data_IF_731878032110
#
_entry.id   IF_731878032110
#
_cell.length_a   1.000
_cell.length_b   1.000
_cell.length_c   1.000
_cell.angle_alpha   90.00
_cell.angle_beta   90.00
_cell.angle_gamma   90.00
#
_symmetry.space_group_name_H-M   'P 1'
#
loop_
_entity.id
_entity.type
_entity.pdbx_description
1 polymer ?
#
# COMPACT_ATOMS: atom_id res chain seq x y z
N UNK A 1 -50.66 9.42 17.66
CA UNK A 1 -49.02 10.22 18.02
C UNK A 1 -48.06 9.39 17.53
N UNK A 2 -47.08 9.37 16.99
CA UNK A 2 -46.10 8.84 16.18
C UNK A 2 -45.05 8.84 17.49
N UNK A 3 -44.66 7.10 17.89
CA UNK A 3 -43.59 7.01 18.54
C UNK A 3 -42.60 6.36 17.17
N UNK A 4 -41.50 7.22 16.91
CA UNK A 4 -40.11 6.64 16.47
C UNK A 4 -39.09 6.07 17.33
N UNK A 5 -38.75 4.92 17.14
CA UNK A 5 -37.57 4.44 18.20
C UNK A 5 -36.48 4.95 16.91
N UNK A 6 -36.08 6.51 17.27
CA UNK A 6 -34.94 6.86 16.52
C UNK A 6 -33.63 6.34 16.96
N UNK A 7 -32.76 5.45 15.95
CA UNK A 7 -31.65 4.80 16.26
C UNK A 7 -31.35 4.67 17.39
N UNK A 8 -30.50 3.37 17.97
CA UNK A 8 -29.40 3.03 18.29
C UNK A 8 -28.20 2.89 17.52
N UNK A 9 -27.48 4.67 17.84
CA UNK A 9 -26.28 4.61 16.69
C UNK A 9 -25.20 3.36 17.85
N UNK A 10 -25.03 2.63 17.01
CA UNK A 10 -23.69 1.46 17.12
C UNK A 10 -22.73 2.34 16.72
N UNK A 11 -22.27 2.91 17.68
CA UNK A 11 -20.91 2.91 17.49
C UNK A 11 -20.08 1.84 17.27
N UNK A 12 -20.05 1.31 16.10
CA UNK A 12 -19.35 0.11 15.22
C UNK A 12 -18.18 0.83 15.92
N UNK A 13 -17.42 -0.09 16.73
CA UNK A 13 -16.04 -0.12 17.51
C UNK A 13 -15.12 -0.39 15.61
N UNK A 14 -14.43 0.51 15.35
CA UNK A 14 -13.48 0.75 14.18
C UNK A 14 -12.76 -0.31 14.26
N UNK A 15 -12.58 -1.64 14.35
CA UNK A 15 -11.76 -2.57 14.32
C UNK A 15 -11.37 -2.88 12.70
N UNK A 16 -12.75 -2.12 12.02
CA UNK A 16 -12.20 -2.41 10.42
C UNK A 16 -11.09 -0.75 9.88
N UNK A 17 -10.50 -0.50 10.73
CA UNK A 17 -9.48 0.30 9.66
C UNK A 17 -8.89 -0.20 8.88
N UNK A 18 -7.72 -1.40 9.91
CA UNK A 18 -6.52 -2.21 9.15
C UNK A 18 -6.93 -2.66 8.26
N UNK A 19 -8.14 -3.42 7.62
CA UNK A 19 -8.57 -4.11 6.56
C UNK A 19 -8.42 -3.15 5.63
N UNK A 20 -8.97 -1.44 6.03
CA UNK A 20 -9.20 -1.05 4.40
C UNK A 20 -8.15 -0.34 4.20
N UNK A 21 -6.87 -0.19 5.31
CA UNK A 21 -5.22 0.22 4.77
C UNK A 21 -4.44 -0.91 4.36
N UNK A 22 -5.02 -2.29 4.34
CA UNK A 22 -4.53 -2.91 3.54
C UNK A 22 -4.67 -3.25 2.12
N UNK A 23 -6.10 -2.72 1.77
CA UNK A 23 -6.43 -3.05 0.53
C UNK A 23 -5.68 -1.75 0.05
N UNK A 24 -6.06 -1.00 0.47
CA UNK A 24 -5.32 0.20 0.07
C UNK A 24 -3.71 0.29 -0.45
N UNK A 25 -3.09 0.03 0.92
CA UNK A 25 -2.04 -0.88 0.49
C UNK A 25 -1.54 -1.96 -0.72
N UNK A 26 -2.64 -2.74 -0.68
CA UNK A 26 -2.31 -3.65 -1.95
C UNK A 26 -2.27 -2.89 -3.26
N UNK A 27 -3.49 -2.19 -3.95
CA UNK A 27 -3.87 -1.39 -4.55
C UNK A 27 -2.64 -0.23 -4.61
N UNK A 28 -2.40 0.35 -4.08
CA UNK A 28 -1.11 0.58 -4.39
C UNK A 28 0.05 -0.04 -4.95
N UNK A 29 0.75 -0.97 -4.29
CA UNK A 29 1.61 -1.55 -4.88
C UNK A 29 1.73 -1.78 -6.30
N UNK A 30 0.28 -2.43 -6.87
CA UNK A 30 0.01 -3.21 -8.03
C UNK A 30 -0.16 -1.67 -8.83
N UNK A 31 -0.64 -0.56 -8.64
CA UNK A 31 -0.30 0.93 -8.99
C UNK A 31 1.48 0.79 -9.18
N UNK A 32 2.22 0.81 -8.62
CA UNK A 32 3.53 1.14 -8.39
C UNK A 32 4.50 -0.11 -9.07
N UNK A 33 4.07 -1.85 -9.19
CA UNK A 33 4.19 -2.27 -9.83
C UNK A 33 3.81 -2.58 -11.10
N UNK A 34 2.77 -1.95 -11.49
CA UNK A 34 2.65 -1.61 -13.60
C UNK A 34 3.10 -0.05 -13.71
N UNK A 35 4.21 0.34 -12.92
CA UNK A 35 4.39 1.81 -13.40
C UNK A 35 5.68 1.44 -14.01
N UNK A 36 6.04 2.36 -15.54
CA UNK A 36 6.99 2.25 -16.04
C UNK A 36 8.28 2.48 -14.88
N UNK A 37 8.48 3.84 -14.25
CA UNK A 37 9.33 3.62 -12.86
C UNK A 37 9.94 2.29 -12.40
N UNK A 38 9.13 1.45 -12.19
CA UNK A 38 8.88 0.58 -11.13
C UNK A 38 9.75 -0.72 -12.05
N UNK A 39 9.24 -0.70 -13.00
CA UNK A 39 9.14 -2.01 -14.00
C UNK A 39 11.27 -1.65 -14.65
N UNK A 40 11.30 -0.61 -14.40
CA UNK A 40 13.07 -0.17 -14.86
C UNK A 40 13.53 -0.51 -13.53
N UNK A 41 13.09 0.16 -12.52
CA UNK A 41 14.20 -0.25 -11.59
C UNK A 41 14.17 -1.64 -10.99
N UNK A 42 13.47 -2.26 -10.90
CA UNK A 42 13.20 -3.77 -10.55
C UNK A 42 13.91 -4.60 -11.66
N UNK A 43 14.57 -3.95 -13.35
CA UNK A 43 15.06 -4.52 -13.64
C UNK A 43 16.18 -4.65 -13.31
N UNK A 44 16.88 -3.28 -12.95
CA UNK A 44 18.22 -3.03 -12.38
C UNK A 44 18.33 -3.87 -11.03
N UNK A 45 17.25 -3.78 -10.52
CA UNK A 45 17.31 -4.59 -9.03
C UNK A 45 17.50 -6.35 -8.89
N UNK A 46 17.06 -6.98 -10.45
CA UNK A 46 17.17 -8.19 -10.19
C UNK A 46 18.21 -8.39 -10.70
N UNK A 47 19.18 -7.94 -11.28
CA UNK A 47 20.71 -7.99 -11.31
C UNK A 47 21.33 -8.35 -9.46
N UNK A 48 20.77 -7.69 -8.78
CA UNK A 48 21.14 -7.86 -7.35
C UNK A 48 20.33 -9.29 -6.67
N UNK A 49 21.03 -9.92 -6.51
CA UNK A 49 20.58 -11.58 -5.94
C UNK A 49 19.41 -11.78 -4.68
N UNK A 50 20.11 -10.60 -3.94
CA UNK A 50 18.95 -10.09 -2.48
C UNK A 50 18.03 -9.87 -2.41
N UNK A 51 17.68 -8.94 -4.07
CA UNK A 51 16.60 -8.33 -4.00
C UNK A 51 15.50 -9.09 -4.93
N UNK A 52 15.56 -10.41 -5.54
CA UNK A 52 15.22 -11.18 -6.08
C UNK A 52 13.76 -12.19 -5.72
N UNK A 53 15.17 -12.65 -4.25
CA UNK A 53 14.14 -13.39 -3.56
C UNK A 53 13.28 -12.35 -2.63
N UNK A 54 13.39 -11.20 -2.29
CA UNK A 54 12.36 -10.32 -1.97
C UNK A 54 11.14 -9.91 -2.49
N UNK A 55 9.66 -10.75 -1.84
CA UNK A 55 8.72 -9.96 -2.53
C UNK A 55 8.45 -8.71 -2.57
N UNK A 56 7.40 -8.71 -3.61
CA UNK A 56 6.75 -7.40 -3.73
C UNK A 56 6.60 -6.57 -3.15
N UNK A 57 6.03 -6.56 -1.66
CA UNK A 57 6.24 -5.39 -1.11
C UNK A 57 7.30 -4.87 -0.04
N UNK A 58 8.64 -6.18 -0.14
CA UNK A 58 10.01 -5.44 -0.13
C UNK A 58 10.85 -4.65 -1.29
N UNK A 59 10.39 -4.93 -2.14
CA UNK A 59 10.62 -3.96 -3.76
C UNK A 59 9.89 -2.50 -3.97
N UNK A 60 8.57 -2.97 -3.50
CA UNK A 60 7.89 -1.58 -3.88
C UNK A 60 8.44 -0.83 -2.05
N UNK A 61 8.64 -1.01 -1.39
CA UNK A 61 9.08 -0.15 0.16
C UNK A 61 10.43 0.49 -0.47
N UNK A 62 11.41 -0.39 -0.99
CA UNK A 62 12.97 0.04 -1.38
C UNK A 62 12.71 0.99 -2.41
N UNK A 63 11.77 1.28 -3.55
CA UNK A 63 11.42 1.80 -4.26
C UNK A 63 11.15 3.19 -3.83
N UNK A 64 10.36 2.72 -2.97
CA UNK A 64 9.98 4.00 -2.43
C UNK A 64 10.72 4.91 -1.58
N UNK A 65 11.07 4.10 -1.02
CA UNK A 65 12.27 5.00 0.06
C UNK A 65 13.55 5.60 -0.71
N UNK A 66 14.25 4.88 -2.19
CA UNK A 66 15.02 5.15 -2.69
C UNK A 66 14.59 7.02 -3.56
N UNK A 67 13.26 6.21 -4.23
CA UNK A 67 12.60 7.97 -4.61
C UNK A 67 12.72 8.97 -3.90
N UNK A 68 12.13 8.71 -2.50
CA UNK A 68 11.87 9.71 -1.81
C UNK A 68 13.13 10.59 -1.21
N UNK A 69 14.14 9.85 -0.86
CA UNK A 69 15.50 9.98 -0.85
C UNK A 69 15.73 11.09 -2.04
N UNK A 70 15.57 10.21 -3.01
CA UNK A 70 15.73 11.29 -4.39
C UNK A 70 15.15 12.46 -4.58
N UNK A 71 13.98 12.83 -4.05
CA UNK A 71 12.84 13.58 -3.97
C UNK A 71 13.44 14.56 -3.01
N UNK A 72 14.05 14.45 -1.65
CA UNK A 72 14.36 14.96 -0.57
C UNK A 72 15.31 16.25 -0.77
N UNK A 73 15.97 15.85 -1.75
CA UNK A 73 17.44 16.44 -2.07
C UNK A 73 17.10 17.84 -3.18
#
# INVERSE_FOLDING_TARGET
>A
MAQSPFNLREVKATSSGHEADAKIWNSLKQAIAASSGFKRWQTELLLDKQYRDAGLDHQVRCYLRETLETLAY
#
